data_IF_119967692306
#
_entry.id   IF_119967692306
#
_cell.length_a   1.000
_cell.length_b   1.000
_cell.length_c   1.000
_cell.angle_alpha   90.00
_cell.angle_beta   90.00
_cell.angle_gamma   90.00
#
_symmetry.space_group_name_H-M   'P 1'
#
loop_
_entity.id
_entity.type
_entity.pdbx_description
1 polymer ?
#
# COMPACT_ATOMS: atom_id res chain seq x y z
N UNK A 1 18.02 -15.00 16.29
CA UNK A 1 17.33 -13.97 16.45
C UNK A 1 17.71 -12.31 17.10
N UNK A 2 18.47 -11.35 15.88
CA UNK A 2 18.76 -10.09 16.62
C UNK A 2 18.16 -9.79 17.73
N UNK A 3 18.96 -8.51 18.93
CA UNK A 3 18.60 -7.99 19.77
C UNK A 3 18.18 -6.72 18.44
N UNK A 4 16.93 -6.51 18.26
CA UNK A 4 16.16 -5.53 18.24
C UNK A 4 15.78 -4.72 19.26
N UNK A 5 16.61 -3.51 19.77
CA UNK A 5 16.04 -2.88 20.92
C UNK A 5 14.43 -2.18 20.42
N UNK A 6 13.99 -2.40 21.67
CA UNK A 6 12.83 -1.41 21.20
C UNK A 6 12.54 -0.57 20.95
N UNK A 7 13.89 0.96 21.33
CA UNK A 7 14.07 2.00 20.00
C UNK A 7 14.48 1.17 18.50
N UNK A 8 14.99 0.61 18.44
CA UNK A 8 15.01 0.39 16.95
C UNK A 8 14.10 -0.36 16.28
N UNK A 9 13.08 -1.63 16.81
CA UNK A 9 12.29 -1.68 16.49
C UNK A 9 11.19 -0.82 16.08
N UNK A 10 10.98 0.70 17.07
CA UNK A 10 9.59 1.64 17.09
C UNK A 10 10.62 2.51 15.50
N UNK A 11 11.97 2.45 15.03
CA UNK A 11 12.27 3.21 14.25
C UNK A 11 11.89 2.70 12.72
N UNK A 12 12.39 1.55 12.97
CA UNK A 12 11.95 0.21 11.43
C UNK A 12 10.35 0.02 11.31
N UNK A 13 9.47 0.94 12.36
CA UNK A 13 7.91 0.44 12.19
C UNK A 13 7.76 1.91 11.22
N UNK A 14 8.10 3.07 11.75
CA UNK A 14 8.22 4.24 11.47
C UNK A 14 8.39 3.90 9.88
N UNK A 15 9.45 3.71 9.53
CA UNK A 15 10.32 3.74 8.58
C UNK A 15 9.29 2.83 7.58
N UNK A 16 8.55 1.74 7.73
CA UNK A 16 7.65 1.10 7.14
C UNK A 16 6.77 1.93 6.87
N UNK A 17 5.86 2.57 7.72
CA UNK A 17 4.90 3.18 7.87
C UNK A 17 5.05 4.36 6.76
N UNK A 18 6.47 5.09 7.05
CA UNK A 18 6.17 6.11 5.55
C UNK A 18 6.93 5.65 4.40
N UNK A 19 7.46 4.60 3.94
CA UNK A 19 7.60 3.70 3.25
C UNK A 19 5.95 3.64 2.35
N UNK A 20 5.06 3.02 3.32
CA UNK A 20 3.97 3.14 2.54
C UNK A 20 2.78 3.87 2.44
N UNK A 21 3.57 5.24 2.98
CA UNK A 21 2.41 6.43 2.96
C UNK A 21 3.20 7.00 1.44
N UNK A 22 4.48 7.20 0.94
CA UNK A 22 5.04 7.35 -0.03
C UNK A 22 4.68 6.70 -1.54
N UNK A 23 3.91 5.35 -1.13
CA UNK A 23 3.95 4.47 -2.52
C UNK A 23 2.48 4.63 -2.30
N UNK A 24 1.47 4.98 -1.14
CA UNK A 24 0.03 5.18 -1.35
C UNK A 24 0.05 6.96 -2.19
N UNK A 25 0.84 7.35 -1.93
CA UNK A 25 1.09 9.28 -2.82
C UNK A 25 1.47 8.83 -3.83
N UNK A 26 2.58 7.80 -4.03
CA UNK A 26 3.25 7.65 -5.76
C UNK A 26 1.93 6.90 -6.66
N UNK A 27 1.31 6.17 -5.83
CA UNK A 27 -0.38 5.72 -6.92
C UNK A 27 -1.23 6.49 -7.03
N UNK A 28 -1.15 7.66 -6.38
CA UNK A 28 -2.69 8.90 -6.40
C UNK A 28 -2.38 9.92 -7.48
N UNK A 29 -0.81 10.27 -7.42
CA UNK A 29 -0.34 11.52 -8.18
C UNK A 29 0.64 10.89 -9.13
N UNK A 30 1.29 10.08 -9.09
CA UNK A 30 2.81 9.56 -10.41
C UNK A 30 2.53 9.12 -11.57
N UNK A 31 2.72 9.34 -12.51
CA UNK A 31 2.96 8.30 -13.44
C UNK A 31 4.33 7.83 -13.80
N UNK A 32 5.51 8.96 -13.41
CA UNK A 32 6.72 9.06 -13.72
C UNK A 32 7.45 9.63 -12.59
N UNK A 33 9.03 8.97 -12.96
CA UNK A 33 9.90 9.29 -11.38
C UNK A 33 9.28 9.08 -10.54
N UNK A 34 8.92 7.96 -9.81
CA UNK A 34 8.54 7.32 -9.13
C UNK A 34 10.00 7.46 -7.56
N UNK A 35 10.96 7.57 -7.94
CA UNK A 35 12.05 8.01 -6.51
C UNK A 35 12.31 9.38 -6.52
N UNK A 36 11.88 10.07 -7.72
CA UNK A 36 11.83 11.64 -7.66
C UNK A 36 13.88 11.60 -7.83
N UNK A 37 14.26 11.09 -8.81
CA UNK A 37 15.54 10.93 -8.78
C UNK A 37 16.17 12.45 -9.53
N UNK A 38 14.85 13.09 -10.61
CA UNK A 38 15.13 14.07 -11.33
C UNK A 38 14.28 15.35 -10.53
N UNK A 39 14.65 16.24 -10.89
CA UNK A 39 12.95 17.16 -10.21
C UNK A 39 11.97 17.35 -10.80
N UNK A 40 10.60 17.14 -10.00
CA UNK A 40 9.63 16.68 -10.23
C UNK A 40 9.20 17.77 -11.33
N UNK A 41 8.72 17.03 -12.42
CA UNK A 41 8.14 18.23 -13.76
C UNK A 41 6.37 17.77 -13.67
N UNK A 42 5.61 18.72 -14.28
CA UNK A 42 4.01 17.96 -14.88
C UNK A 42 3.89 17.33 -15.00
N UNK A 43 4.35 16.60 -16.37
CA UNK A 43 4.63 15.11 -17.01
C UNK A 43 5.36 14.05 -16.48
N UNK A 44 5.38 13.99 -14.83
CA UNK A 44 5.02 12.89 -14.11
C UNK A 44 4.21 12.64 -13.25
N UNK A 45 3.05 14.01 -12.89
CA UNK A 45 2.09 13.62 -12.83
C UNK A 45 0.49 13.39 -13.37
N UNK A 46 -0.04 12.41 -12.88
CA UNK A 46 -1.64 12.40 -13.62
C UNK A 46 -2.27 13.16 -14.04
N UNK A 47 -2.85 13.23 -15.12
CA UNK A 47 -3.47 14.10 -15.58
C UNK A 47 -5.20 14.40 -14.63
N UNK A 48 -5.53 12.84 -14.60
CA UNK A 48 -6.64 12.81 -13.58
C UNK A 48 -6.43 12.23 -12.39
N UNK A 49 -5.91 12.86 -10.98
CA UNK A 49 -5.98 12.50 -9.67
C UNK A 49 -7.16 11.70 -9.22
N UNK A 50 -6.57 10.49 -9.02
CA UNK A 50 -8.11 9.66 -8.49
C UNK A 50 -7.30 8.83 -7.35
N UNK A 51 -8.40 8.34 -6.47
CA UNK A 51 -7.74 7.43 -5.13
C UNK A 51 -8.20 8.74 -3.80
N UNK A 52 -8.11 7.83 -2.90
CA UNK A 52 -8.51 8.70 -1.34
C UNK A 52 -7.31 8.86 -0.27
N UNK A 53 -6.91 9.70 -0.16
CA UNK A 53 -5.38 10.04 1.31
C UNK A 53 -5.99 10.04 2.59
N UNK A 54 -7.92 10.60 3.09
CA UNK A 54 -7.80 10.85 4.53
C UNK A 54 -7.92 9.71 4.84
N UNK A 55 -8.04 8.60 4.70
CA UNK A 55 -7.76 7.32 5.46
C UNK A 55 -7.02 6.77 5.54
N UNK A 56 -5.88 6.94 3.96
CA UNK A 56 -4.84 5.99 4.11
C UNK A 56 -3.27 6.20 5.02
N UNK A 57 -3.31 6.64 5.32
CA UNK A 57 -1.76 7.14 6.45
C UNK A 57 -2.47 6.33 7.67
N UNK A 58 -3.82 6.67 8.18
CA UNK A 58 -3.62 5.37 9.07
C UNK A 58 -4.16 4.52 9.05
N UNK A 59 -4.96 3.74 7.26
CA UNK A 59 -4.54 2.38 7.44
C UNK A 59 -2.89 1.82 7.60
N UNK A 60 -2.20 2.43 6.53
CA UNK A 60 -0.78 1.81 6.68
C UNK A 60 -0.39 2.04 7.99
N UNK A 61 -0.22 2.88 9.00
CA UNK A 61 -0.17 3.06 10.30
C UNK A 61 -0.47 1.81 11.52
N UNK A 62 -1.81 1.02 11.08
CA UNK A 62 -2.58 0.02 11.72
C UNK A 62 -1.81 -1.52 10.73
N UNK A 63 -2.22 -1.16 9.66
CA UNK A 63 -1.02 -2.38 9.02
C UNK A 63 0.10 -2.57 9.69
N UNK A 64 1.00 -1.44 9.64
CA UNK A 64 2.57 -1.82 10.01
C UNK A 64 2.27 -2.10 11.44
N UNK A 65 1.54 -2.03 12.16
CA UNK A 65 1.69 -2.48 13.50
C UNK A 65 1.13 -3.62 13.43
N UNK A 66 0.29 -4.34 12.91
CA UNK A 66 -0.45 -5.19 13.19
C UNK A 66 1.10 -6.26 11.95
N UNK A 67 1.39 -5.77 11.21
CA UNK A 67 2.48 -6.92 10.72
C UNK A 67 3.52 -6.50 12.18
N UNK A 68 4.04 -5.62 12.74
CA UNK A 68 4.66 -6.14 14.10
C UNK A 68 4.19 -6.87 15.14
N UNK A 69 2.66 -6.93 15.54
CA UNK A 69 2.05 -8.01 16.02
C UNK A 69 2.49 -9.57 15.66
N UNK A 70 1.96 -9.44 14.45
CA UNK A 70 2.14 -10.82 13.13
C UNK A 70 3.39 -11.57 14.14
N UNK A 71 4.56 -10.89 13.49
CA UNK A 71 6.05 -11.39 13.82
C UNK A 71 6.48 -11.70 15.25
N UNK A 72 5.91 -10.37 16.32
CA UNK A 72 6.16 -10.60 17.78
C UNK A 72 5.53 -11.77 18.38
N UNK A 73 4.20 -12.23 18.11
CA UNK A 73 3.22 -13.46 18.91
C UNK A 73 3.35 -14.76 17.87
N UNK A 74 3.57 -15.00 16.50
CA UNK A 74 3.32 -15.76 15.47
C UNK A 74 1.56 -15.80 15.25
N UNK A 75 1.09 -15.01 15.51
CA UNK A 75 -0.58 -14.92 15.15
C UNK A 75 -0.94 -14.54 13.63
N UNK A 76 -1.51 -16.02 13.24
CA UNK A 76 -2.45 -15.60 11.53
C UNK A 76 -3.52 -14.81 12.63
N UNK A 77 -3.34 -13.41 11.85
CA UNK A 77 -4.38 -12.44 11.32
C UNK A 77 -5.03 -11.99 10.45
N UNK A 78 -6.11 -11.92 9.95
CA UNK A 78 -6.87 -11.29 8.98
C UNK A 78 -7.28 -9.88 9.46
N UNK A 79 -6.99 -9.25 7.81
CA UNK A 79 -7.14 -7.63 7.91
C UNK A 79 -8.29 -7.06 7.20
N UNK A 80 -9.44 -6.81 7.95
CA UNK A 80 -10.41 -6.52 7.17
C UNK A 80 -10.98 -4.97 7.07
N UNK A 81 -10.35 -4.49 5.65
CA UNK A 81 -10.13 -2.96 5.49
C UNK A 81 -11.70 -2.49 4.86
N UNK A 82 -12.28 -1.85 6.63
CA UNK A 82 -13.50 -1.48 6.44
C UNK A 82 -13.61 -0.46 5.35
N UNK A 83 -12.61 1.05 5.38
CA UNK A 83 -12.76 2.34 4.67
C UNK A 83 -12.01 2.01 3.57
N UNK A 84 -12.77 0.86 2.81
CA UNK A 84 -11.80 0.16 1.44
C UNK A 84 -11.29 1.00 0.73
N UNK A 85 -12.22 2.15 0.26
CA UNK A 85 -11.67 3.28 -0.49
C UNK A 85 -10.02 3.69 -0.14
N UNK A 86 -9.59 3.55 0.74
CA UNK A 86 -8.22 3.67 0.95
C UNK A 86 -7.21 2.12 0.46
N UNK A 87 -7.85 1.81 -0.71
CA UNK A 87 -6.80 0.98 -1.80
C UNK A 87 -5.91 1.03 -2.02
N UNK A 88 -4.63 2.40 -1.93
CA UNK A 88 -3.46 2.65 -2.14
C UNK A 88 -2.70 1.86 -0.82
N UNK A 89 -3.87 2.03 0.13
CA UNK A 89 -2.60 1.47 1.21
C UNK A 89 -2.86 0.03 1.30
N UNK A 90 -3.63 -0.69 1.02
CA UNK A 90 -3.64 -2.13 0.79
C UNK A 90 -2.48 -2.36 -0.35
N UNK A 91 -2.38 -2.14 -1.16
CA UNK A 91 -1.83 -2.08 -2.18
C UNK A 91 -0.20 -1.49 -1.80
N UNK A 92 0.07 -0.62 -1.18
CA UNK A 92 1.21 -0.47 -0.88
C UNK A 92 1.99 -1.30 -0.15
N UNK A 93 1.15 -1.64 0.86
CA UNK A 93 1.53 -2.79 1.63
C UNK A 93 1.70 -4.43 0.98
N UNK A 94 0.79 -4.81 0.96
CA UNK A 94 0.85 -5.80 0.02
C UNK A 94 2.59 -6.06 -1.32
N UNK A 95 2.48 -4.41 -1.85
CA UNK A 95 3.83 -4.94 -2.74
C UNK A 95 5.17 -4.37 -1.88
N UNK A 96 5.31 -3.96 -0.27
CA UNK A 96 6.01 -3.71 0.37
C UNK A 96 6.47 -5.64 0.93
N UNK A 97 5.78 -6.19 1.28
CA UNK A 97 6.09 -7.18 1.69
C UNK A 97 6.03 -8.46 0.98
N UNK A 98 6.06 -8.03 -0.53
CA UNK A 98 6.73 -8.81 -1.70
C UNK A 98 4.93 -9.88 -2.63
N UNK A 99 4.56 -9.95 -1.61
CA UNK A 99 2.82 -10.94 -1.87
C UNK A 99 2.35 -10.20 -3.29
N UNK A 100 2.58 -8.87 -3.43
CA UNK A 100 1.95 -8.70 -4.74
C UNK A 100 2.67 -8.69 -5.97
N UNK A 101 4.13 -8.56 -5.59
CA UNK A 101 5.21 -9.04 -6.76
C UNK A 101 5.18 -10.73 -7.39
N UNK A 102 4.75 -11.29 -6.38
CA UNK A 102 5.04 -13.03 -6.18
C UNK A 102 3.73 -13.24 -7.53
N UNK A 103 2.38 -12.74 -6.78
CA UNK A 103 1.02 -12.68 -7.99
C UNK A 103 1.69 -12.04 -9.46
N UNK A 104 1.88 -10.71 -8.93
CA UNK A 104 1.92 -9.95 -10.39
C UNK A 104 3.51 -9.80 -10.92
N UNK A 105 4.34 -10.25 -11.63
CA UNK A 105 6.13 -10.26 -11.11
C UNK A 105 6.32 -9.14 -12.32
N UNK A 106 5.61 -8.80 -12.86
CA UNK A 106 5.57 -7.97 -13.44
C UNK A 106 5.72 -6.39 -12.69
N UNK A 107 4.85 -6.06 -11.85
CA UNK A 107 5.15 -5.54 -11.04
C UNK A 107 6.40 -5.23 -9.48
N UNK A 108 7.72 -5.78 -10.30
CA UNK A 108 8.58 -6.04 -9.17
C UNK A 108 9.17 -5.31 -8.24
N UNK A 109 10.00 -5.78 -7.31
CA UNK A 109 10.18 -5.18 -5.94
C UNK A 109 11.81 -4.26 -6.54
N UNK A 110 11.87 -3.29 -7.70
CA UNK A 110 12.61 -2.36 -7.94
C UNK A 110 11.74 -1.10 -8.54
N UNK A 111 12.74 -0.66 -8.79
CA UNK A 111 12.14 1.19 -9.07
C UNK A 111 11.26 0.97 -10.82
N UNK A 112 11.52 0.10 -11.47
CA UNK A 112 11.09 0.20 -12.59
C UNK A 112 9.34 -0.48 -12.18
N UNK A 113 9.70 -1.79 -11.28
CA UNK A 113 7.90 -2.15 -10.89
C UNK A 113 6.90 -1.55 -10.12
N UNK A 114 8.08 -0.38 -8.96
CA UNK A 114 7.38 0.75 -8.11
C UNK A 114 7.21 1.78 -9.46
N UNK A 115 7.49 2.26 -10.60
CA UNK A 115 6.61 2.88 -11.51
C UNK A 115 5.46 2.26 -11.90
N UNK A 116 5.48 1.01 -12.38
CA UNK A 116 4.10 0.38 -12.84
C UNK A 116 3.30 0.25 -11.60
N UNK A 117 3.49 -0.12 -10.73
CA UNK A 117 2.39 0.23 -9.27
C UNK A 117 1.80 1.74 -9.18
N UNK A 118 2.43 2.76 -9.10
CA UNK A 118 1.98 3.96 -9.68
C UNK A 118 1.05 4.36 -10.43
N UNK A 119 1.50 4.10 -11.46
CA UNK A 119 1.17 4.44 -12.93
C UNK A 119 -0.39 3.93 -13.03
N UNK A 120 -0.80 2.13 -12.73
CA UNK A 120 -1.64 1.31 -13.02
C UNK A 120 -2.37 1.54 -11.56
N UNK A 121 -2.64 2.39 -10.74
CA UNK A 121 -3.38 2.65 -10.03
C UNK A 121 -4.88 3.60 -10.41
N UNK A 122 -5.85 3.01 -10.31
CA UNK A 122 -7.30 4.15 -10.76
C UNK A 122 -6.45 4.76 -12.63
N UNK A 123 -5.85 3.96 -13.51
CA UNK A 123 -5.59 4.14 -14.48
C UNK A 123 -6.07 3.42 -15.87
N UNK A 124 -6.51 3.90 -17.23
CA UNK A 124 -7.36 2.95 -17.69
C UNK A 124 -6.51 1.50 -17.89
N UNK A 125 -6.95 0.90 -18.01
CA UNK A 125 -6.53 -0.58 -17.92
C UNK A 125 -5.59 -1.50 -16.87
N UNK A 126 -5.71 -0.17 -15.93
CA UNK A 126 -4.92 -0.68 -14.34
C UNK A 126 -5.88 -1.06 -13.46
N UNK A 127 -5.40 -0.72 -11.98
CA UNK A 127 -6.57 -1.74 -11.03
C UNK A 127 -7.55 -0.68 -11.00
N UNK A 128 -8.36 -0.83 -9.28
CA UNK A 128 -9.02 -0.18 -8.99
C UNK A 128 -9.01 0.97 -7.99
N UNK A 129 -9.48 1.42 -6.99
CA UNK A 129 -9.40 2.33 -6.30
C UNK A 129 -9.68 1.76 -4.90
N UNK A 130 -10.45 0.55 -4.55
CA UNK A 130 -10.71 -0.08 -3.60
C UNK A 130 -9.51 -1.18 -2.88
N UNK A 131 -9.87 -1.52 -1.96
CA UNK A 131 -9.42 -2.94 -1.68
C UNK A 131 -10.06 -3.88 -2.19
N UNK A 132 -9.88 -3.80 -3.48
CA UNK A 132 -10.86 -4.77 -3.90
C UNK A 132 -9.86 -6.26 -4.55
N UNK A 133 -10.72 -7.34 -4.94
CA UNK A 133 -10.54 -8.40 -5.24
C UNK A 133 -8.92 -8.68 -6.13
N UNK A 134 -8.74 -8.36 -6.74
CA UNK A 134 -6.99 -8.34 -7.31
C UNK A 134 -6.27 -7.98 -6.25
N UNK A 135 -6.46 -7.34 -5.54
CA UNK A 135 -5.54 -6.99 -4.03
C UNK A 135 -5.25 -8.38 -3.02
N UNK A 136 -3.86 -8.58 -3.08
CA UNK A 136 -3.47 -10.09 -2.51
C UNK A 136 -4.27 -9.68 -1.00
N UNK A 137 -4.93 -10.26 -0.19
CA UNK A 137 -4.97 -10.34 1.28
C UNK A 137 -6.57 -9.80 1.48
N UNK A 138 -7.16 -9.30 0.21
CA UNK A 138 -8.27 -8.57 0.69
C UNK A 138 -9.05 -9.94 0.44
N UNK A 139 -10.00 -9.88 1.40
CA UNK A 139 -11.61 -10.47 1.06
C UNK A 139 -13.03 -9.61 1.20
N UNK A 140 -12.99 -8.46 1.36
CA UNK A 140 -13.32 -7.08 1.55
C UNK A 140 -13.32 -6.58 0.72
N UNK A 141 -14.01 -5.56 -0.03
CA UNK A 141 -13.40 -4.64 -0.83
C UNK A 141 -13.80 -3.18 -0.28
N UNK A 142 -14.44 -3.20 0.72
CA UNK A 142 -15.05 -1.99 1.31
C UNK A 142 -15.52 -0.62 0.75
N UNK A 143 -16.06 -1.16 -0.48
CA UNK A 143 -16.89 0.34 -1.23
C UNK A 143 -18.23 0.49 -1.03
N UNK A 144 -19.12 -0.36 -0.41
CA UNK A 144 -19.93 -0.01 -0.23
C UNK A 144 -19.80 -0.71 2.01
N UNK A 145 -20.19 0.69 1.98
CA UNK A 145 -19.53 0.57 3.83
C UNK A 145 -20.85 -0.47 4.63
N UNK A 146 -20.38 -0.84 5.41
CA UNK A 146 -21.45 -1.67 6.55
C UNK A 146 -21.35 -2.84 7.03
N UNK A 147 -20.56 -3.41 5.85
CA UNK A 147 -20.42 -4.98 6.02
C UNK A 147 -18.80 -5.64 6.68
N UNK A 148 -17.71 -4.75 7.14
CA UNK A 148 -16.84 -4.93 7.68
C UNK A 148 -17.07 -6.14 8.92
N UNK A 149 -17.78 -5.90 9.91
CA UNK A 149 -18.06 -6.68 11.02
C UNK A 149 -18.65 -8.02 10.81
N UNK A 150 -19.52 -8.33 9.61
CA UNK A 150 -20.14 -9.07 9.49
C UNK A 150 -19.56 -10.48 8.54
N UNK A 151 -18.58 -9.94 7.76
CA UNK A 151 -17.91 -10.63 6.78
C UNK A 151 -16.89 -11.20 7.72
#
# INVERSE_FOLDING_TARGET
>A
MSNVTEANELDLLDRYWRAANYLSVGQIYLMGNPLLREPLLPEHIKPRLLGHWGTTPGLNFIYAHLNRIICQRELDLLYVCGPGHGGPGMVANSWLEGSYSEIYPHVSEDAGGMQRLFKQFSFPGGIPSHAAPETPGSINEGGELGYSLSH
#
